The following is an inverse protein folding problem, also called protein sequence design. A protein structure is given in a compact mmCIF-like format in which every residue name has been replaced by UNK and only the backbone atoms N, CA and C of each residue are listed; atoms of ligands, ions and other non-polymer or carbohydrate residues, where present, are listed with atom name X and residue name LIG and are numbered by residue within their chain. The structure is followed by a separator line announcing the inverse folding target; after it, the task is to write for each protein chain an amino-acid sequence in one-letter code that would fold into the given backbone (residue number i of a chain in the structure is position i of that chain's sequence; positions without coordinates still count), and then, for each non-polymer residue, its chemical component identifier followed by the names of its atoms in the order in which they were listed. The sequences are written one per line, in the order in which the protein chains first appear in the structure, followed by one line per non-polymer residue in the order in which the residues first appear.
data_IF_179463006430
#
_entry.id   IF_179463006430
#
_cell.length_a   1.000
_cell.length_b   1.000
_cell.length_c   1.000
_cell.angle_alpha   90.00
_cell.angle_beta   90.00
_cell.angle_gamma   90.00
#
_symmetry.space_group_name_H-M   'P 1'
#
loop_
_entity.id
_entity.type
_entity.pdbx_description
1 polymer ?
#
# COMPACT_ATOMS: atom_id res chain seq x y z
N UNK A 1 -12.12 -22.03 -13.48
CA UNK A 1 -12.49 -21.71 -12.67
C UNK A 1 -11.55 -21.76 -11.41
N UNK A 2 -11.51 -20.47 -10.81
CA UNK A 2 -10.22 -20.15 -9.07
C UNK A 2 -11.27 -21.07 -8.19
N UNK A 3 -10.58 -21.63 -7.31
CA UNK A 3 -11.40 -22.01 -6.04
C UNK A 3 -10.22 -21.16 -5.02
N UNK A 4 -10.70 -21.27 -3.87
CA UNK A 4 -10.16 -20.54 -2.56
C UNK A 4 -10.36 -21.83 -1.47
N UNK A 5 -10.93 -22.46 -2.06
CA UNK A 5 -11.42 -23.95 -0.56
C UNK A 5 -10.88 -24.97 -1.50
N UNK A 6 -11.02 -25.21 -2.51
CA UNK A 6 -10.55 -26.96 -3.15
C UNK A 6 -9.50 -26.79 -3.61
N UNK A 7 -8.37 -27.29 -2.69
CA UNK A 7 -6.58 -27.46 -3.25
C UNK A 7 -6.22 -28.53 -4.12
N UNK A 8 -7.56 -29.21 -4.42
CA UNK A 8 -7.43 -30.24 -5.59
C UNK A 8 -7.57 -29.55 -6.84
N UNK A 9 -8.67 -28.37 -7.02
CA UNK A 9 -8.69 -27.34 -8.49
C UNK A 9 -7.51 -27.35 -9.00
N UNK A 10 -7.58 -27.64 -10.16
CA UNK A 10 -6.19 -26.91 -10.96
C UNK A 10 -6.11 -25.41 -11.21
N UNK A 11 -7.03 -25.16 -10.33
CA UNK A 11 -7.39 -23.04 -10.47
C UNK A 11 -7.30 -22.93 -8.49
N UNK A 12 -6.78 -23.58 -8.03
CA UNK A 12 -6.29 -23.69 -6.72
C UNK A 12 -5.84 -22.33 -6.11
N UNK A 13 -6.44 -21.50 -5.48
CA UNK A 13 -6.05 -20.08 -5.02
C UNK A 13 -5.20 -20.42 -4.02
N UNK A 14 -3.93 -21.15 -3.70
CA UNK A 14 -3.05 -21.35 -2.89
C UNK A 14 -2.32 -20.27 -2.01
N UNK A 15 -2.46 -20.75 -0.88
CA UNK A 15 -1.66 -19.22 0.61
C UNK A 15 -0.87 -18.53 0.23
N UNK A 16 0.33 -19.03 -0.64
CA UNK A 16 1.15 -18.29 -0.87
C UNK A 16 0.91 -16.61 -2.22
N UNK A 17 -0.08 -17.17 -2.98
CA UNK A 17 -0.29 -15.75 -3.39
C UNK A 17 -1.86 -15.30 -2.19
N UNK A 18 -2.06 -15.26 -1.13
CA UNK A 18 -3.25 -14.88 -0.46
C UNK A 18 -1.85 -13.98 0.47
N UNK A 19 -0.74 -14.41 1.10
CA UNK A 19 0.06 -14.08 1.27
C UNK A 19 0.77 -12.60 0.31
N UNK A 20 1.13 -12.66 -0.92
CA UNK A 20 1.49 -11.50 -1.64
C UNK A 20 0.73 -10.55 -1.48
N UNK A 21 -0.81 -10.51 -1.26
CA UNK A 21 -1.86 -9.78 -1.37
C UNK A 21 -2.19 -9.31 0.17
N UNK A 22 -1.46 -9.56 1.71
CA UNK A 22 -1.51 -9.42 2.72
C UNK A 22 -0.70 -8.41 3.10
N UNK A 23 -1.27 -7.11 3.10
CA UNK A 23 -0.76 -5.89 3.76
C UNK A 23 -0.51 -5.85 4.82
N UNK A 24 -0.80 -7.14 6.06
CA UNK A 24 -0.86 -6.96 7.41
C UNK A 24 0.36 -8.07 7.60
N UNK A 25 0.97 -8.55 7.08
CA UNK A 25 2.14 -9.55 6.83
C UNK A 25 3.40 -8.57 7.17
N UNK A 26 3.63 -8.56 8.20
CA UNK A 26 4.78 -7.97 9.01
C UNK A 26 6.04 -8.13 8.44
N UNK A 27 6.26 -9.38 7.94
CA UNK A 27 7.61 -9.95 7.51
C UNK A 27 7.68 -9.53 6.06
N UNK A 28 6.92 -9.03 5.46
CA UNK A 28 7.28 -7.91 4.28
C UNK A 28 7.70 -7.26 4.29
N UNK A 29 7.96 -6.28 5.35
CA UNK A 29 8.21 -5.18 5.72
C UNK A 29 9.63 -5.15 6.25
N UNK A 30 10.27 -3.67 5.91
CA UNK A 30 11.31 -3.59 6.20
C UNK A 30 11.30 -1.80 6.91
N UNK A 31 11.90 -1.43 7.87
CA UNK A 31 12.20 -0.21 8.50
C UNK A 31 12.55 0.51 7.61
N UNK A 32 12.29 1.59 7.64
CA UNK A 32 12.60 2.83 7.09
C UNK A 32 12.10 4.18 7.43
N UNK A 33 12.18 5.31 6.61
CA UNK A 33 12.25 6.45 6.89
C UNK A 33 11.07 7.37 5.60
N UNK A 34 10.52 6.41 5.29
CA UNK A 34 9.30 6.62 4.28
C UNK A 34 7.95 7.31 5.55
N UNK A 35 7.42 8.35 4.78
CA UNK A 35 5.93 8.54 5.46
C UNK A 35 5.24 8.32 4.72
N UNK A 36 3.98 7.77 5.18
CA UNK A 36 2.95 7.33 4.76
C UNK A 36 1.67 7.76 5.25
N UNK A 37 1.16 8.40 4.70
CA UNK A 37 -0.37 9.24 4.60
C UNK A 37 -1.44 8.45 4.13
N UNK A 38 -2.58 8.02 4.97
CA UNK A 38 -3.48 7.92 4.22
C UNK A 38 -5.29 8.46 4.49
N UNK A 39 -5.88 8.51 3.69
CA UNK A 39 -6.82 9.16 4.00
C UNK A 39 -8.14 8.12 3.77
N UNK A 40 -9.25 8.04 4.64
CA UNK A 40 -10.08 7.11 4.56
C UNK A 40 -11.75 7.08 5.01
N UNK A 41 -12.59 6.86 4.67
CA UNK A 41 -14.01 7.14 5.18
C UNK A 41 -14.63 5.80 5.33
N UNK A 42 -14.72 5.82 7.09
CA UNK A 42 -15.66 5.06 7.72
C UNK A 42 -16.71 4.65 6.74
N UNK A 43 -17.47 5.16 5.92
CA UNK A 43 -18.49 4.97 5.13
C UNK A 43 -18.24 4.79 3.59
N UNK A 44 -16.93 3.97 3.68
CA UNK A 44 -17.01 3.55 2.69
C UNK A 44 -16.99 1.99 2.36
N UNK A 45 -17.85 1.66 1.34
CA UNK A 45 -19.20 0.55 1.40
C UNK A 45 -18.02 -0.62 0.80
N UNK A 46 -16.86 -0.38 0.24
CA UNK A 46 -15.92 -1.71 -0.46
C UNK A 46 -15.38 -2.10 0.26
N UNK A 47 -14.53 -0.68 1.35
CA UNK A 47 -13.16 -1.37 2.33
C UNK A 47 -13.73 -0.77 3.80
N UNK A 48 -14.16 -1.85 4.54
CA UNK A 48 -14.00 -1.31 6.02
C UNK A 48 -12.92 -0.27 6.56
N UNK A 49 -13.44 0.39 7.32
CA UNK A 49 -12.12 1.13 7.96
C UNK A 49 -11.14 0.42 9.02
N UNK A 50 -12.19 -0.52 9.55
CA UNK A 50 -10.98 -1.32 10.49
C UNK A 50 -10.30 -1.91 9.77
N UNK A 51 -9.80 -2.61 8.45
CA UNK A 51 -9.25 -3.24 7.71
C UNK A 51 -8.08 -2.14 7.24
N UNK A 52 -8.53 -0.98 7.23
CA UNK A 52 -7.76 0.10 7.01
C UNK A 52 -6.40 0.87 7.93
N UNK A 53 -7.62 0.48 9.37
CA UNK A 53 -6.94 0.48 10.51
C UNK A 53 -5.82 -0.49 11.06
N UNK A 54 -5.86 -1.67 10.60
CA UNK A 54 -5.22 -2.56 11.07
C UNK A 54 -3.86 -2.53 10.16
N UNK A 55 -4.27 -1.98 8.70
CA UNK A 55 -3.36 -1.94 7.85
C UNK A 55 -2.09 -0.66 8.36
N UNK A 56 -2.97 0.05 8.52
CA UNK A 56 -2.46 1.46 8.92
C UNK A 56 -1.31 1.05 10.80
N UNK A 57 -2.09 0.48 11.44
CA UNK A 57 -1.44 -0.16 12.55
C UNK A 57 -0.07 -1.09 12.04
N UNK A 58 0.01 -1.87 11.30
CA UNK A 58 1.38 -2.71 10.53
C UNK A 58 2.29 -1.69 10.22
N UNK A 59 2.12 -0.73 9.69
CA UNK A 59 3.09 -0.05 8.81
C UNK A 59 3.85 1.10 9.96
N UNK A 60 2.81 1.58 10.74
CA UNK A 60 3.41 2.38 12.06
C UNK A 60 4.36 1.45 12.85
N UNK A 61 4.69 0.44 12.79
CA UNK A 61 5.82 -0.41 13.21
C UNK A 61 7.18 -0.42 12.28
N UNK A 62 7.31 0.38 11.17
CA UNK A 62 8.11 0.25 10.06
C UNK A 62 8.58 1.64 9.78
N UNK A 63 7.39 2.64 9.29
CA UNK A 63 7.52 4.00 9.22
C UNK A 63 6.57 4.46 9.56
N UNK A 64 6.84 6.03 10.10
CA UNK A 64 6.46 7.04 10.63
C UNK A 64 4.61 6.94 9.20
N UNK A 65 3.33 6.68 9.85
CA UNK A 65 2.54 6.49 9.15
C UNK A 65 1.15 6.83 9.85
N UNK A 66 0.46 7.71 9.25
CA UNK A 66 -1.04 8.52 9.53
C UNK A 66 -1.98 8.10 8.53
N UNK A 67 -3.21 7.89 9.12
CA UNK A 67 -4.73 7.41 8.75
C UNK A 67 -5.48 8.17 9.15
N UNK A 68 -5.95 9.71 8.17
CA UNK A 68 -7.04 10.41 8.28
C UNK A 68 -8.05 9.71 8.36
N UNK A 69 -8.84 9.78 9.17
CA UNK A 69 -10.54 9.24 9.06
C UNK A 69 -11.48 10.79 8.30
N UNK A 70 -11.71 10.51 7.05
CA UNK A 70 -12.44 11.36 6.38
C UNK A 70 -14.08 11.47 6.88
N UNK A 71 -14.85 12.50 7.34
CA UNK A 71 -15.89 12.31 8.29
C UNK A 71 -17.07 13.37 6.66
N UNK A 72 -17.99 13.46 6.61
CA UNK A 72 -19.08 14.53 5.98
C UNK A 72 -18.33 15.56 5.78
N UNK A 73 -17.97 16.03 7.12
CA UNK A 73 -17.83 17.62 6.99
C UNK A 73 -16.64 18.10 6.47
N UNK A 74 -15.96 17.23 5.62
CA UNK A 74 -14.54 17.52 5.12
C UNK A 74 -15.03 17.37 3.64
N UNK A 75 -15.97 16.80 3.42
CA UNK A 75 -16.81 17.05 2.24
C UNK A 75 -16.98 18.56 1.37
N UNK A 76 -15.69 18.96 0.02
CA UNK A 76 -15.72 20.29 0.40
C UNK A 76 -16.05 20.20 -1.71
N UNK A 77 -16.16 19.07 -2.43
CA UNK A 77 -16.36 19.28 -3.64
C UNK A 77 -14.99 19.51 -4.78
N UNK A 78 -14.18 19.92 -3.74
CA UNK A 78 -13.10 19.73 -4.48
C UNK A 78 -11.76 18.68 -3.96
N UNK A 79 -11.51 19.34 -2.80
CA UNK A 79 -10.19 17.81 -2.19
C UNK A 79 -11.08 16.13 -2.24
N UNK A 80 -12.38 16.68 -1.41
CA UNK A 80 -13.56 15.15 -0.95
C UNK A 80 -14.53 15.79 -1.56
N UNK A 81 -14.93 14.79 -2.60
CA UNK A 81 -16.03 15.28 -3.64
C UNK A 81 -17.30 14.32 -3.06
N UNK A 82 -17.22 12.98 -2.44
CA UNK A 82 -18.09 12.63 -1.48
C UNK A 82 -17.72 11.51 -0.35
N UNK A 83 -18.39 11.02 0.12
CA UNK A 83 -18.25 10.28 1.68
C UNK A 83 -17.48 8.52 1.31
N UNK A 84 -18.12 7.96 -0.29
CA UNK A 84 -17.75 6.67 -0.11
C UNK A 84 -16.35 6.22 -0.42
N UNK A 85 -16.55 5.21 -1.43
CA UNK A 85 -15.54 4.54 -2.10
C UNK A 85 -14.28 5.67 -2.71
N UNK A 86 -12.52 5.20 -1.96
CA UNK A 86 -11.90 6.79 -2.57
C UNK A 86 -12.32 8.47 -2.30
N UNK A 87 -13.38 8.45 -1.92
CA UNK A 87 -14.09 9.86 -1.84
C UNK A 87 -13.93 10.92 -2.78
N UNK A 88 -13.99 10.48 -4.13
CA UNK A 88 -13.56 11.38 -5.32
C UNK A 88 -12.35 11.97 -5.13
N UNK A 89 -12.15 11.65 -4.40
CA UNK A 89 -10.27 12.07 -3.51
C UNK A 89 -9.53 12.88 -4.78
N UNK A 90 -9.30 14.16 -4.99
CA UNK A 90 -7.77 14.90 -5.81
C UNK A 90 -6.66 14.19 -5.40
N UNK A 91 -6.18 13.20 -6.01
CA UNK A 91 -4.67 12.86 -5.69
C UNK A 91 -3.82 13.76 -5.54
N UNK A 92 -3.83 14.89 -6.21
CA UNK A 92 -2.80 16.07 -6.14
C UNK A 92 -2.97 16.64 -5.00
N UNK A 93 -4.44 17.34 -4.80
CA UNK A 93 -4.58 18.02 -3.92
C UNK A 93 -4.67 17.26 -2.15
N UNK A 94 -4.88 15.85 -2.22
CA UNK A 94 -4.33 15.74 -0.88
C UNK A 94 -2.93 15.30 -0.77
N UNK A 95 -1.96 15.33 -1.77
CA UNK A 95 -0.72 15.69 -1.64
C UNK A 95 -0.44 17.06 -1.88
N UNK A 96 -0.92 17.98 -2.21
CA UNK A 96 -0.74 19.10 -1.78
C UNK A 96 -0.62 19.82 -0.50
N UNK A 97 -2.42 18.98 0.53
CA UNK A 97 -2.29 19.47 1.53
C UNK A 97 -1.07 18.91 2.51
N UNK A 98 -0.55 17.62 2.34
CA UNK A 98 0.18 16.95 2.63
C UNK A 98 1.91 17.68 3.08
N UNK A 99 1.61 18.03 1.42
CA UNK A 99 3.65 19.02 1.46
C UNK A 99 3.05 20.20 2.19
N UNK A 100 2.07 21.04 1.78
CA UNK A 100 1.83 21.67 3.07
C UNK A 100 1.72 22.32 4.55
N UNK A 101 1.19 20.95 5.22
CA UNK A 101 1.31 20.01 6.39
C UNK A 101 2.84 20.00 7.10
N UNK A 102 3.14 19.20 6.08
CA UNK A 102 4.45 18.40 6.78
C UNK A 102 5.70 18.85 6.17
N UNK A 103 6.44 19.79 6.97
CA UNK A 103 7.53 20.45 5.96
C UNK A 103 8.73 19.68 5.43
N UNK A 104 8.87 18.54 6.39
CA UNK A 104 9.67 17.43 5.93
C UNK A 104 9.77 16.60 5.00
N UNK A 105 9.41 17.13 3.71
CA UNK A 105 9.18 15.98 2.84
C UNK A 105 10.11 16.17 1.71
N UNK A 106 11.32 16.76 2.30
CA UNK A 106 12.56 16.82 1.92
C UNK A 106 13.55 15.30 1.88
N UNK A 107 13.91 14.58 0.76
CA UNK A 107 14.53 13.00 0.97
C UNK A 107 15.85 13.59 0.72
N UNK A 108 16.85 13.41 1.76
CA UNK A 108 18.20 13.48 1.45
C UNK A 108 19.08 12.13 0.58
N UNK A 109 17.83 11.40 0.43
CA UNK A 109 18.23 10.37 -0.92
C UNK A 109 17.97 10.43 -2.56
N UNK A 110 18.88 10.71 -3.02
CA UNK A 110 18.20 10.99 -4.48
C UNK A 110 18.49 9.42 -5.34
N UNK A 111 19.01 8.75 -4.81
CA UNK A 111 18.94 7.56 -5.71
C UNK A 111 17.76 6.91 -5.51
N UNK A 112 17.50 5.85 -7.02
CA UNK A 112 16.47 5.53 -6.83
C UNK A 112 16.36 4.14 -6.62
N UNK A 113 15.65 3.00 -6.61
CA UNK A 113 15.81 1.68 -6.69
C UNK A 113 16.04 1.22 -7.90
N UNK A 114 15.92 1.79 -9.26
CA UNK A 114 16.24 1.02 -10.66
C UNK A 114 18.10 2.03 -10.53
N UNK A 115 18.76 2.69 -10.18
CA UNK A 115 19.34 3.69 -10.06
C UNK A 115 20.70 2.71 -8.87
N UNK A 116 20.05 1.75 -8.13
CA UNK A 116 20.44 0.88 -7.47
C UNK A 116 20.70 -0.50 -7.83
N UNK A 117 19.97 -0.73 -9.20
CA UNK A 117 19.18 -2.09 -9.50
C UNK A 117 19.10 -3.22 -8.40
N UNK A 118 18.09 -2.01 -7.34
CA UNK A 118 17.64 -2.97 -6.56
C UNK A 118 16.99 -4.31 -6.93
N UNK A 119 16.85 -5.44 -6.02
CA UNK A 119 16.55 -6.69 -6.04
C UNK A 119 15.71 -6.93 -4.37
N UNK A 120 14.71 -7.15 -4.37
CA UNK A 120 13.44 -7.66 -3.16
C UNK A 120 12.72 -8.89 -3.40
N UNK A 121 12.70 -9.28 -1.89
CA UNK A 121 11.93 -10.59 -1.91
C UNK A 121 11.38 -10.87 -0.84
N UNK A 122 9.84 -11.36 -0.75
CA UNK A 122 8.81 -11.50 -0.16
C UNK A 122 9.38 -12.94 -0.10
N UNK A 123 9.22 -13.35 1.47
CA UNK A 123 8.74 -14.84 1.79
C UNK A 123 7.29 -14.92 1.74
N UNK A 124 6.35 -15.83 1.35
CA UNK A 124 5.35 -15.80 0.91
C UNK A 124 4.58 -17.15 1.26
N UNK A 125 5.43 -17.83 2.22
CA UNK A 125 5.38 -19.69 2.58
C UNK A 125 6.16 -20.20 1.54
N UNK A 126 5.99 -21.49 0.98
CA UNK A 126 6.33 -22.20 0.20
C UNK A 126 7.22 -21.61 -0.99
N UNK A 127 6.67 -20.46 -1.97
CA UNK A 127 7.46 -19.64 -2.89
C UNK A 127 7.48 -17.99 -2.02
N UNK A 128 8.77 -17.41 -2.85
CA UNK A 128 9.57 -16.33 -2.67
C UNK A 128 8.75 -15.20 -3.65
N UNK A 129 8.49 -14.00 -3.62
CA UNK A 129 7.93 -13.24 -4.33
C UNK A 129 9.18 -12.46 -4.44
N UNK A 130 9.46 -12.22 -6.01
CA UNK A 130 10.58 -11.42 -6.01
C UNK A 130 10.56 -10.40 -6.91
N UNK A 131 10.90 -9.22 -6.97
CA UNK A 131 11.03 -8.20 -7.93
C UNK A 131 12.41 -6.96 -8.01
N UNK A 132 12.71 -7.00 -9.31
CA UNK A 132 13.95 -6.37 -9.42
C UNK A 132 13.39 -4.61 -10.41
N UNK A 133 14.23 -4.21 -9.86
CA UNK A 133 14.55 -2.78 -10.76
C UNK A 133 15.86 -2.73 -11.58
N UNK A 134 15.75 -2.28 -12.63
CA UNK A 134 16.79 -1.67 -13.43
C UNK A 134 17.26 -0.72 -13.77
N UNK A 135 18.55 -0.15 -14.09
CA UNK A 135 18.80 1.05 -14.37
C UNK A 135 18.60 1.51 -15.70
N UNK A 136 17.87 0.47 -16.66
CA UNK A 136 17.11 0.69 -18.34
C UNK A 136 15.60 0.96 -18.15
N UNK A 137 15.38 1.26 -16.38
CA UNK A 137 14.29 1.41 -16.29
C UNK A 137 13.40 0.15 -16.39
N UNK A 138 13.04 -0.88 -16.56
CA UNK A 138 12.62 -2.33 -16.20
C UNK A 138 12.45 -2.77 -14.80
N UNK A 139 11.45 -3.00 -14.82
CA UNK A 139 10.42 -3.69 -13.59
C UNK A 139 10.30 -5.27 -13.99
N UNK A 140 10.77 -5.91 -13.44
CA UNK A 140 10.96 -7.27 -13.57
C UNK A 140 10.00 -7.86 -12.07
N UNK A 141 9.06 -8.94 -12.35
CA UNK A 141 9.05 -9.71 -11.10
C UNK A 141 8.61 -11.31 -11.35
N UNK A 142 8.99 -12.26 -10.64
CA UNK A 142 8.91 -13.57 -10.36
C UNK A 142 8.61 -14.45 -9.14
N UNK A 143 7.96 -15.29 -9.48
CA UNK A 143 7.75 -16.53 -8.35
C UNK A 143 8.72 -17.39 -8.20
N UNK A 144 9.53 -17.07 -7.46
CA UNK A 144 10.98 -18.33 -7.49
C UNK A 144 10.61 -18.99 -5.68
#
# INVERSE_FOLDING_TARGET
PWSVKDSSSQGFFKPEFAAIRDLTLQSHYRPGNTRVYGFHSALDELVPIEDKELHFETLQKFYDATLVRVERGDIDGKLFKEIGHGMGASLRGVFDLVAETDPLMERNQTETDFEKNTRLTLNCGAINYAFSFSDDFSFKHALI
#
